data_IF_471563589001
#
_entry.id   IF_471563589001
#
_cell.length_a   1.000
_cell.length_b   1.000
_cell.length_c   1.000
_cell.angle_alpha   90.00
_cell.angle_beta   90.00
_cell.angle_gamma   90.00
#
_symmetry.space_group_name_H-M   'P 1'
#
loop_
_entity.id
_entity.type
_entity.pdbx_description
1 polymer ?
#
# COMPACT_ATOMS: atom_id res chain seq x y z
N UNK A 1 13.25 67.71 -3.27
CA UNK A 1 13.21 67.68 -4.69
C UNK A 1 12.45 66.62 -5.27
N UNK A 2 11.27 66.70 -5.75
CA UNK A 2 10.37 66.51 -6.56
C UNK A 2 10.47 65.86 -8.26
N UNK A 3 10.43 64.48 -8.60
CA UNK A 3 9.60 64.55 -9.48
C UNK A 3 8.88 62.88 -9.70
N UNK A 4 7.36 63.49 -9.50
CA UNK A 4 6.70 62.40 -10.58
C UNK A 4 6.53 62.08 -12.18
N UNK A 5 6.23 61.55 -12.71
CA UNK A 5 5.49 61.36 -13.90
C UNK A 5 5.59 59.49 -13.93
N UNK A 6 4.71 58.81 -14.74
CA UNK A 6 3.00 59.24 -15.33
C UNK A 6 2.97 57.80 -15.49
N UNK A 7 1.47 57.53 -15.48
CA UNK A 7 0.59 56.61 -16.69
C UNK A 7 0.30 56.56 -17.65
N UNK A 8 0.56 55.80 -18.15
CA UNK A 8 0.10 55.56 -19.55
C UNK A 8 -0.64 54.24 -20.16
N UNK A 9 -2.30 54.11 -19.68
CA UNK A 9 -2.91 53.24 -20.20
C UNK A 9 -2.94 53.14 -21.54
N UNK A 10 -3.37 51.78 -22.17
CA UNK A 10 -3.97 51.67 -23.71
C UNK A 10 -4.64 50.27 -23.64
N UNK A 11 -6.35 50.79 -23.79
CA UNK A 11 -7.22 50.17 -24.27
C UNK A 11 -7.21 50.17 -25.34
N UNK A 12 -8.38 48.55 -26.04
CA UNK A 12 -8.83 48.36 -27.45
C UNK A 12 -8.79 47.15 -27.28
N UNK A 13 -9.60 46.31 -28.00
CA UNK A 13 -10.83 46.58 -28.48
C UNK A 13 -11.41 45.23 -28.54
N UNK A 14 -12.70 45.19 -28.72
CA UNK A 14 -13.86 44.33 -28.80
C UNK A 14 -13.99 44.13 -30.65
N UNK A 15 -13.80 42.83 -30.54
CA UNK A 15 -14.29 42.22 -31.89
C UNK A 15 -15.07 41.01 -32.17
N UNK A 16 -16.70 41.02 -32.31
CA UNK A 16 -17.70 40.10 -31.81
C UNK A 16 -18.08 39.94 -33.32
N UNK A 17 -17.71 38.87 -34.15
CA UNK A 17 -18.05 38.74 -35.15
C UNK A 17 -19.51 36.98 -35.10
N UNK A 18 -20.93 37.04 -35.36
CA UNK A 18 -21.54 36.55 -35.16
C UNK A 18 -22.06 36.05 -37.06
N UNK A 19 -21.92 34.64 -37.41
CA UNK A 19 -22.39 34.24 -38.41
C UNK A 19 -23.31 33.16 -38.26
N UNK A 20 -24.64 33.61 -38.53
CA UNK A 20 -25.86 32.82 -39.05
C UNK A 20 -25.56 32.57 -40.52
N UNK A 21 -26.12 31.33 -40.12
CA UNK A 21 -26.59 30.01 -41.72
C UNK A 21 -28.09 29.44 -41.52
N UNK A 22 -28.73 29.93 -41.94
CA UNK A 22 -29.53 29.12 -42.54
C UNK A 22 -29.48 28.30 -43.61
N UNK A 23 -30.06 27.18 -44.04
CA UNK A 23 -30.96 26.63 -44.65
C UNK A 23 -31.04 25.61 -45.77
N UNK A 24 -32.31 24.70 -45.28
CA UNK A 24 -33.04 23.77 -46.28
C UNK A 24 -32.01 23.03 -47.41
N UNK A 25 -32.40 21.64 -47.25
CA UNK A 25 -33.71 21.06 -47.43
C UNK A 25 -33.30 19.56 -48.37
N UNK A 26 -34.03 18.75 -47.83
CA UNK A 26 -33.91 17.57 -49.31
C UNK A 26 -33.09 16.04 -49.26
N UNK A 27 -34.00 15.23 -49.08
CA UNK A 27 -34.91 13.67 -49.38
C UNK A 27 -33.72 12.76 -49.54
N UNK A 28 -34.10 11.62 -48.91
CA UNK A 28 -33.84 10.38 -49.63
C UNK A 28 -32.57 9.34 -49.10
N UNK A 29 -33.18 8.24 -48.24
CA UNK A 29 -33.27 7.30 -48.37
C UNK A 29 -31.98 6.39 -47.98
N UNK A 30 -31.71 5.69 -46.73
CA UNK A 30 -31.41 4.04 -47.31
C UNK A 30 -30.18 4.08 -46.04
N UNK A 31 -30.35 3.36 -45.09
CA UNK A 31 -29.71 1.88 -44.51
C UNK A 31 -28.45 2.07 -43.21
N UNK A 32 -29.39 2.20 -41.92
CA UNK A 32 -28.33 1.00 -41.38
C UNK A 32 -27.05 1.54 -40.57
N UNK A 33 -27.29 1.64 -39.37
CA UNK A 33 -25.89 1.53 -38.17
C UNK A 33 -25.99 2.61 -37.11
N UNK A 34 -27.15 2.76 -36.44
CA UNK A 34 -27.36 3.16 -34.83
C UNK A 34 -25.93 2.73 -34.26
N UNK A 35 -25.08 3.35 -33.75
CA UNK A 35 -23.87 2.65 -32.31
C UNK A 35 -25.52 2.79 -31.27
N UNK A 36 -26.12 2.33 -31.07
CA UNK A 36 -26.30 2.10 -29.59
C UNK A 36 -25.61 1.75 -28.76
N UNK A 37 -25.48 3.25 -28.21
CA UNK A 37 -24.58 2.70 -26.59
C UNK A 37 -25.89 2.41 -26.01
N UNK A 38 -26.04 0.75 -25.61
CA UNK A 38 -26.92 0.22 -25.10
C UNK A 38 -25.70 0.07 -23.48
N UNK A 39 -27.32 0.44 -22.95
CA UNK A 39 -26.92 0.51 -21.41
C UNK A 39 -27.83 -0.74 -21.26
N UNK A 40 -27.11 -1.74 -20.74
CA UNK A 40 -27.24 -2.93 -20.45
C UNK A 40 -28.51 -3.06 -19.06
N UNK A 41 -29.56 -2.51 -19.26
CA UNK A 41 -30.41 -3.35 -18.09
C UNK A 41 -30.89 -4.25 -18.09
N UNK A 42 -29.88 -5.27 -17.43
CA UNK A 42 -29.80 -6.88 -17.40
C UNK A 42 -30.24 -6.87 -16.12
N UNK A 43 -31.92 -7.61 -16.56
CA UNK A 43 -32.19 -8.67 -15.77
C UNK A 43 -32.24 -9.60 -16.13
N UNK A 44 -30.97 -10.03 -15.35
CA UNK A 44 -29.80 -11.62 -15.60
C UNK A 44 -29.06 -11.46 -14.27
N UNK A 45 -29.15 -12.56 -13.64
CA UNK A 45 -28.14 -12.70 -12.01
C UNK A 45 -26.82 -12.73 -12.30
N UNK A 46 -26.00 -11.63 -12.76
CA UNK A 46 -24.77 -11.20 -12.72
C UNK A 46 -23.95 -10.03 -12.04
N UNK A 47 -23.27 -10.20 -11.51
CA UNK A 47 -22.17 -8.83 -10.97
C UNK A 47 -22.79 -7.10 -11.76
N UNK A 48 -22.27 -6.70 -10.81
CA UNK A 48 -22.48 -5.14 -11.32
C UNK A 48 -20.73 -5.01 -11.59
N UNK A 49 -19.84 -4.70 -12.46
CA UNK A 49 -18.54 -4.35 -12.49
C UNK A 49 -18.74 -3.03 -11.85
N UNK A 50 -17.52 -2.98 -11.13
CA UNK A 50 -16.84 -1.61 -10.82
C UNK A 50 -16.24 -0.76 -12.35
N UNK A 51 -16.50 0.56 -12.38
CA UNK A 51 -15.98 1.46 -12.81
C UNK A 51 -14.80 1.02 -13.65
N UNK A 52 -14.72 1.50 -15.05
CA UNK A 52 -13.19 1.35 -16.02
C UNK A 52 -12.59 2.76 -15.09
N UNK A 53 -13.11 4.29 -14.85
CA UNK A 53 -12.10 4.69 -14.09
C UNK A 53 -11.92 4.84 -13.35
N UNK A 54 -12.32 3.49 -12.23
CA UNK A 54 -10.92 3.73 -11.26
C UNK A 54 -10.35 1.54 -11.58
N UNK A 55 -10.81 0.79 -11.95
CA UNK A 55 -10.81 -0.43 -11.71
C UNK A 55 -10.44 -1.22 -13.74
N UNK A 56 -9.79 -1.88 -13.53
CA UNK A 56 -9.43 -3.10 -14.55
C UNK A 56 -10.95 -3.88 -14.90
N UNK A 57 -11.03 -4.12 -16.25
CA UNK A 57 -11.69 -4.99 -16.36
C UNK A 57 -12.08 -5.99 -14.89
N UNK A 58 -13.13 -7.62 -15.12
CA UNK A 58 -13.12 -8.33 -14.37
C UNK A 58 -12.67 -9.33 -14.78
N UNK A 59 -11.86 -9.83 -14.08
CA UNK A 59 -11.00 -11.29 -14.17
C UNK A 59 -11.76 -12.85 -13.42
N UNK A 60 -12.65 -13.34 -14.63
CA UNK A 60 -13.05 -13.90 -14.22
C UNK A 60 -13.31 -15.61 -15.41
N UNK A 61 -12.78 -16.56 -14.52
CA UNK A 61 -12.86 -18.07 -15.62
C UNK A 61 -13.61 -18.94 -15.16
N UNK A 62 -14.31 -19.03 -13.91
CA UNK A 62 -14.74 -19.97 -13.20
C UNK A 62 -16.03 -21.01 -13.92
N UNK A 63 -17.08 -21.46 -13.66
CA UNK A 63 -18.51 -22.08 -14.07
C UNK A 63 -18.93 -21.00 -13.69
N UNK A 64 -20.20 -20.92 -15.14
CA UNK A 64 -21.54 -20.04 -14.91
C UNK A 64 -21.29 -18.65 -14.64
N UNK A 65 -22.13 -18.07 -14.29
CA UNK A 65 -21.72 -16.70 -13.75
C UNK A 65 -21.34 -16.25 -12.30
N UNK A 66 -20.47 -15.42 -12.37
CA UNK A 66 -20.05 -15.09 -10.34
C UNK A 66 -21.21 -14.41 -9.85
N UNK A 67 -20.90 -14.74 -8.33
CA UNK A 67 -22.16 -14.45 -7.55
C UNK A 67 -21.56 -13.10 -7.04
N UNK A 68 -20.14 -12.77 -6.57
CA UNK A 68 -19.68 -11.41 -6.16
C UNK A 68 -18.20 -10.92 -6.94
N UNK A 69 -18.45 -10.11 -6.39
CA UNK A 69 -16.31 -9.19 -6.54
C UNK A 69 -15.54 -8.87 -5.18
N UNK A 70 -14.54 -10.10 -5.32
CA UNK A 70 -13.35 -9.18 -4.61
C UNK A 70 -13.05 -8.40 -5.41
N UNK A 71 -12.48 -7.33 -4.43
CA UNK A 71 -11.71 -6.30 -5.48
C UNK A 71 -10.39 -5.91 -4.82
N UNK A 72 -9.61 -5.14 -5.82
CA UNK A 72 -8.40 -5.11 -4.99
C UNK A 72 -7.97 -3.25 -4.93
N UNK A 73 -7.60 -2.93 -4.20
CA UNK A 73 -7.43 -1.38 -3.97
C UNK A 73 -5.56 -1.00 -4.14
N UNK A 74 -4.85 -0.79 -4.86
CA UNK A 74 -3.47 -0.87 -5.04
C UNK A 74 -2.71 -0.01 -5.60
N UNK A 75 -1.99 1.11 -5.96
CA UNK A 75 -0.65 2.07 -6.32
C UNK A 75 -0.74 1.44 -7.93
N UNK A 76 -1.36 2.04 -9.09
CA UNK A 76 -0.85 1.39 -9.96
C UNK A 76 -0.04 1.81 -10.93
N UNK A 77 0.14 3.07 -10.64
CA UNK A 77 0.76 3.99 -11.16
C UNK A 77 2.10 4.45 -10.32
N UNK A 78 3.43 5.24 -10.94
CA UNK A 78 4.00 6.13 -9.89
C UNK A 78 5.29 4.93 -9.55
N UNK A 79 6.26 4.90 -8.82
CA UNK A 79 6.99 4.46 -8.09
C UNK A 79 6.81 2.89 -7.24
N UNK A 80 5.61 2.57 -6.99
CA UNK A 80 5.27 1.52 -6.37
C UNK A 80 4.69 0.32 -7.53
N UNK A 81 4.51 0.98 -8.66
CA UNK A 81 4.09 0.28 -9.97
C UNK A 81 4.40 -1.40 -9.84
N UNK A 82 5.31 -1.40 -10.14
CA UNK A 82 6.19 -2.75 -10.37
C UNK A 82 5.74 -3.77 -9.26
N UNK A 83 6.25 -3.31 -8.19
CA UNK A 83 5.48 -3.95 -6.74
C UNK A 83 3.97 -4.09 -6.58
N UNK A 84 3.29 -3.24 -6.90
CA UNK A 84 2.07 -3.74 -6.93
C UNK A 84 1.38 -4.12 -8.22
N UNK A 85 1.92 -3.82 -8.85
CA UNK A 85 1.17 -4.97 -10.45
C UNK A 85 1.81 -6.34 -10.28
N UNK A 86 2.87 -6.81 -9.62
CA UNK A 86 3.45 -8.28 -9.11
C UNK A 86 1.82 -8.94 -8.40
N UNK A 87 1.67 -7.63 -7.19
CA UNK A 87 0.24 -8.11 -6.23
C UNK A 87 -0.85 -8.57 -6.65
N UNK A 88 -1.23 -7.61 -7.78
CA UNK A 88 -2.52 -7.89 -8.30
C UNK A 88 -2.28 -9.41 -9.14
N UNK A 89 -1.18 -9.62 -9.92
CA UNK A 89 -0.83 -11.16 -10.37
C UNK A 89 -0.82 -12.21 -9.72
N UNK A 90 -0.17 -11.89 -8.43
CA UNK A 90 -0.61 -13.12 -7.22
C UNK A 90 -1.30 -13.22 -6.57
N UNK A 91 -2.79 -12.32 -6.55
CA UNK A 91 -4.50 -12.35 -5.97
C UNK A 91 -4.76 -13.09 -7.74
N UNK A 92 -4.40 -12.97 -8.64
CA UNK A 92 -4.97 -13.43 -10.18
C UNK A 92 -5.00 -14.97 -10.17
N UNK A 93 -3.41 -15.04 -9.67
CA UNK A 93 -2.57 -16.28 -9.60
C UNK A 93 -3.57 -17.46 -8.78
N UNK A 94 -4.28 -17.09 -7.49
CA UNK A 94 -4.73 -17.88 -6.47
C UNK A 94 -6.09 -17.54 -6.73
N UNK A 95 -7.06 -17.07 -7.12
CA UNK A 95 -8.22 -16.93 -8.15
C UNK A 95 -8.49 -18.10 -8.75
N UNK A 96 -7.49 -17.97 -9.78
CA UNK A 96 -7.25 -18.82 -11.18
C UNK A 96 -6.81 -20.49 -10.38
N UNK A 97 -6.33 -20.57 -9.55
CA UNK A 97 -5.58 -21.66 -8.86
C UNK A 97 -7.08 -22.40 -8.51
N UNK A 98 -7.92 -21.71 -7.45
CA UNK A 98 -9.26 -22.27 -7.01
C UNK A 98 -10.37 -22.35 -7.65
N UNK A 99 -9.73 -22.12 -9.10
CA UNK A 99 -11.52 -21.88 -10.53
C UNK A 99 -12.25 -21.00 -10.33
N UNK A 100 -11.95 -19.89 -9.45
CA UNK A 100 -13.05 -18.59 -9.25
C UNK A 100 -14.28 -19.18 -8.30
N UNK A 101 -14.05 -19.93 -7.20
CA UNK A 101 -14.81 -20.46 -6.34
C UNK A 101 -14.52 -20.30 -4.69
N UNK A 102 -15.66 -20.10 -4.41
CA UNK A 102 -14.98 -19.90 -2.33
C UNK A 102 -16.27 -21.07 -1.96
N UNK A 103 -16.13 -22.17 -1.45
CA UNK A 103 -17.32 -22.72 -1.14
C UNK A 103 -18.13 -23.55 -2.61
N UNK A 104 -19.43 -22.83 -2.07
CA UNK A 104 -20.67 -22.71 -2.88
C UNK A 104 -20.49 -21.47 -3.74
N UNK A 105 -19.49 -20.33 -3.44
CA UNK A 105 -19.90 -18.96 -4.44
C UNK A 105 -18.94 -19.03 -5.27
N UNK A 106 -19.57 -18.56 -6.59
CA UNK A 106 -18.47 -17.84 -7.61
C UNK A 106 -17.72 -16.74 -7.51
N UNK A 107 -17.04 -16.03 -7.43
CA UNK A 107 -15.88 -14.95 -7.09
C UNK A 107 -14.82 -14.74 -8.14
N UNK A 108 -15.96 -13.28 -8.66
CA UNK A 108 -14.99 -12.75 -9.78
C UNK A 108 -13.89 -11.40 -8.81
N UNK A 109 -12.79 -11.58 -9.49
CA UNK A 109 -11.55 -10.71 -9.07
C UNK A 109 -11.64 -9.34 -10.06
N UNK A 110 -11.65 -7.74 -9.53
CA UNK A 110 -11.52 -6.73 -10.12
C UNK A 110 -10.60 -6.37 -9.21
N UNK A 111 -9.15 -5.56 -10.51
CA UNK A 111 -8.11 -4.68 -9.71
C UNK A 111 -8.81 -3.52 -9.46
N UNK A 112 -8.49 -2.79 -9.03
CA UNK A 112 -9.03 -1.10 -8.91
C UNK A 112 -7.08 -0.73 -8.49
N UNK A 113 -7.29 0.64 -9.21
CA UNK A 113 -6.11 1.39 -9.23
C UNK A 113 -6.50 2.71 -7.89
N UNK A 114 -5.82 2.65 -7.31
CA UNK A 114 -5.63 3.93 -6.01
C UNK A 114 -5.05 4.89 -6.01
N UNK A 115 -3.92 5.06 -7.08
CA UNK A 115 -2.75 6.21 -7.58
C UNK A 115 -3.43 7.23 -8.51
N UNK A 116 -2.90 8.10 -8.68
CA UNK A 116 -2.82 8.89 -9.99
C UNK A 116 -1.53 9.50 -10.57
N UNK A 117 -1.62 9.65 -12.17
CA UNK A 117 -0.57 9.99 -12.85
C UNK A 117 0.12 11.18 -12.24
N UNK A 118 -0.81 12.23 -11.86
CA UNK A 118 -0.35 13.59 -11.51
C UNK A 118 0.07 13.45 -10.35
N UNK A 119 -0.29 12.43 -9.03
CA UNK A 119 0.43 12.33 -7.61
C UNK A 119 1.61 11.51 -7.86
N UNK A 120 2.12 10.70 -9.09
CA UNK A 120 2.46 9.22 -9.06
C UNK A 120 2.78 8.61 -7.77
N UNK A 121 1.77 8.63 -7.19
CA UNK A 121 1.60 7.77 -6.11
C UNK A 121 -0.29 7.55 -5.85
N UNK A 122 -0.42 6.53 -4.68
CA UNK A 122 -1.52 6.81 -4.00
C UNK A 122 -2.08 8.07 -3.66
N UNK A 123 -3.42 8.78 -3.89
CA UNK A 123 -4.32 9.59 -3.84
C UNK A 123 -5.17 9.53 -2.99
N UNK A 124 -5.59 10.57 -1.79
CA UNK A 124 -6.49 10.77 -1.03
C UNK A 124 -8.12 10.92 -1.46
N UNK A 125 -8.37 11.58 -2.37
CA UNK A 125 -9.44 11.53 -3.48
C UNK A 125 -9.98 10.03 -4.29
N UNK A 126 -8.65 9.68 -4.74
CA UNK A 126 -9.10 8.19 -5.60
C UNK A 126 -9.29 7.59 -4.38
N UNK A 127 -8.80 6.81 -3.19
CA UNK A 127 -8.77 5.92 -2.36
C UNK A 127 -10.72 6.16 -2.09
N UNK A 128 -10.42 7.81 -1.38
CA UNK A 128 -12.26 7.77 -1.24
C UNK A 128 -13.18 7.98 -2.33
N UNK A 129 -13.05 7.58 -3.39
CA UNK A 129 -13.99 7.78 -4.31
C UNK A 129 -14.26 5.78 -4.55
N UNK A 130 -12.90 5.29 -4.58
CA UNK A 130 -12.70 3.73 -4.45
C UNK A 130 -13.26 3.01 -3.40
N UNK A 131 -13.52 3.78 -2.36
CA UNK A 131 -13.92 3.42 -0.75
C UNK A 131 -15.58 3.37 -1.16
N UNK A 132 -16.25 3.93 -1.49
CA UNK A 132 -17.58 4.59 -2.06
C UNK A 132 -17.76 3.96 -2.96
N UNK A 133 -17.55 3.40 -4.26
CA UNK A 133 -17.79 2.37 -4.54
C UNK A 133 -17.98 1.31 -4.43
N UNK A 134 -17.21 0.48 -3.82
CA UNK A 134 -17.08 -0.40 -2.96
C UNK A 134 -18.43 -0.76 -1.76
N UNK A 135 -18.41 0.28 -1.09
CA UNK A 135 -19.18 0.28 -0.37
C UNK A 135 -20.40 0.66 -0.79
N UNK A 136 -20.91 0.35 -2.10
CA UNK A 136 -22.11 1.14 -2.71
C UNK A 136 -22.75 -0.25 -3.51
N UNK A 137 -21.53 -0.29 -4.00
CA UNK A 137 -21.57 -2.00 -4.96
C UNK A 137 -22.25 -3.42 -4.48
N UNK A 138 -23.34 -3.47 -4.23
CA UNK A 138 -23.77 -4.96 -3.62
C UNK A 138 -22.85 -6.00 -4.11
N UNK A 139 -22.05 -6.51 -5.47
CA UNK A 139 -21.77 -7.37 -5.94
C UNK A 139 -20.25 -7.13 -5.10
N UNK A 140 -20.03 -6.39 -4.27
CA UNK A 140 -18.65 -6.78 -3.56
C UNK A 140 -18.60 -6.97 -2.36
N UNK A 141 -18.12 -7.98 -2.54
CA UNK A 141 -18.04 -8.97 -1.16
C UNK A 141 -17.12 -8.79 0.07
N UNK A 142 -15.68 -8.34 -0.57
CA UNK A 142 -15.06 -8.14 0.27
C UNK A 142 -13.44 -7.34 -0.83
N UNK A 143 -12.49 -6.72 0.05
CA UNK A 143 -11.59 -5.51 -0.64
C UNK A 143 -10.27 -7.12 0.00
N UNK A 144 -8.92 -6.47 -0.66
CA UNK A 144 -7.61 -7.01 -0.78
C UNK A 144 -7.26 -5.86 -1.10
N UNK A 145 -6.53 -4.83 0.08
CA UNK A 145 -5.66 -3.87 -0.06
C UNK A 145 -5.83 -2.86 1.32
N UNK A 146 -5.21 -1.59 1.64
CA UNK A 146 -4.45 -1.38 0.44
C UNK A 146 -3.27 -1.32 0.60
N UNK A 147 -2.16 -0.35 -0.35
CA UNK A 147 -0.91 -1.10 0.12
C UNK A 147 -0.48 -0.06 1.19
N UNK A 148 -0.69 1.19 0.65
CA UNK A 148 -0.02 2.62 1.51
C UNK A 148 -1.34 2.45 2.93
N UNK A 149 -1.03 2.56 4.15
CA UNK A 149 -1.68 2.52 5.76
C UNK A 149 -2.53 4.14 5.30
N UNK A 150 -1.77 5.47 4.80
CA UNK A 150 -2.94 6.60 5.13
C UNK A 150 -4.02 6.24 4.03
N UNK A 151 -3.97 5.47 2.70
CA UNK A 151 -5.21 4.91 2.13
C UNK A 151 -6.37 4.12 2.58
N UNK A 152 -5.47 2.81 3.63
CA UNK A 152 -6.37 2.31 4.60
C UNK A 152 -7.39 3.37 5.75
N UNK A 153 -6.45 4.33 6.55
CA UNK A 153 -6.93 5.27 6.98
C UNK A 153 -8.61 6.01 6.37
N UNK A 154 -8.42 5.76 5.32
CA UNK A 154 -9.51 6.66 4.58
C UNK A 154 -10.32 5.17 4.30
N UNK A 155 -10.04 4.46 3.95
CA UNK A 155 -10.72 3.32 3.48
C UNK A 155 -11.63 2.64 4.54
N UNK A 156 -11.43 2.53 5.39
CA UNK A 156 -11.18 1.01 6.39
C UNK A 156 -12.94 1.63 7.17
N UNK A 157 -13.23 2.68 7.19
CA UNK A 157 -14.18 3.53 7.87
C UNK A 157 -15.58 3.29 7.26
N UNK A 158 -15.28 3.70 5.87
CA UNK A 158 -15.88 4.00 4.45
C UNK A 158 -17.00 2.58 4.24
N UNK A 159 -15.29 1.40 4.27
CA UNK A 159 -16.42 -0.09 4.32
C UNK A 159 -17.12 -0.42 5.75
N UNK A 160 -16.39 -0.05 6.76
CA UNK A 160 -16.80 -0.21 8.16
C UNK A 160 -18.57 0.22 8.23
N UNK A 161 -18.74 1.41 6.89
CA UNK A 161 -20.27 1.68 7.54
C UNK A 161 -20.86 1.59 5.84
N UNK A 162 -20.48 0.66 5.41
CA UNK A 162 -21.19 0.06 4.25
C UNK A 162 -22.71 -0.39 4.15
N UNK A 163 -23.50 0.01 3.63
CA UNK A 163 -24.68 -0.79 3.59
C UNK A 163 -24.82 -1.99 3.31
N UNK A 164 -25.61 -2.64 4.30
CA UNK A 164 -26.50 -4.04 4.10
C UNK A 164 -24.97 -4.56 5.27
N UNK A 165 -24.19 -4.10 5.71
CA UNK A 165 -23.05 -4.95 6.92
C UNK A 165 -21.65 -3.97 6.01
N UNK A 166 -20.44 -4.11 6.88
CA UNK A 166 -19.39 -3.78 6.67
C UNK A 166 -18.58 -5.20 6.05
N UNK A 167 -18.03 -4.21 4.56
CA UNK A 167 -17.12 -5.03 3.97
C UNK A 167 -15.77 -5.11 4.14
N UNK A 168 -15.25 -6.77 4.40
CA UNK A 168 -14.46 -7.10 4.86
C UNK A 168 -12.99 -6.82 4.01
N UNK A 169 -12.24 -6.22 4.91
CA UNK A 169 -10.52 -6.05 4.23
C UNK A 169 -9.70 -6.75 4.77
N UNK A 170 -8.75 -7.12 3.94
CA UNK A 170 -7.68 -7.99 4.02
C UNK A 170 -6.48 -7.00 3.68
N UNK A 171 -5.70 -6.29 4.30
CA UNK A 171 -4.36 -6.04 3.95
C UNK A 171 -3.17 -6.92 3.54
N UNK A 172 -2.40 -6.59 2.65
CA UNK A 172 -1.03 -7.41 2.40
C UNK A 172 0.01 -6.95 2.64
N UNK A 173 -0.13 -5.60 2.89
CA UNK A 173 1.34 -4.69 3.26
C UNK A 173 1.08 -3.40 4.10
N UNK A 174 0.06 -3.40 4.74
CA UNK A 174 -0.47 -1.79 6.14
C UNK A 174 0.22 -2.56 7.23
N UNK A 175 0.93 -1.29 7.50
CA UNK A 175 1.79 -1.88 8.56
C UNK A 175 2.01 -0.91 9.59
N UNK A 176 0.89 0.33 9.19
CA UNK A 176 0.53 1.43 10.80
C UNK A 176 0.13 1.09 11.71
N UNK A 177 0.73 0.91 12.59
CA UNK A 177 -0.18 0.62 14.18
C UNK A 177 -1.39 0.91 14.70
N UNK A 178 -1.80 2.23 14.31
CA UNK A 178 -2.98 3.39 14.81
C UNK A 178 -4.04 2.66 13.91
N UNK A 179 -3.98 1.65 13.05
CA UNK A 179 -5.00 0.56 11.83
C UNK A 179 -5.62 0.07 12.86
N UNK A 180 -4.64 -0.75 13.72
CA UNK A 180 -6.10 -2.28 14.67
C UNK A 180 -5.16 -1.66 16.39
N UNK A 181 -4.51 -1.34 16.94
CA UNK A 181 -4.34 -1.01 17.81
C UNK A 181 -3.15 0.24 18.40
N UNK A 182 -2.95 0.40 20.08
CA UNK A 182 -2.19 1.71 20.23
C UNK A 182 -0.91 1.35 20.05
N UNK A 183 0.00 2.47 20.05
CA UNK A 183 1.25 2.62 19.66
C UNK A 183 1.82 4.32 20.36
N UNK A 184 3.21 4.45 19.93
CA UNK A 184 3.65 5.54 20.34
C UNK A 184 3.72 6.81 19.23
N UNK A 185 3.21 6.75 18.16
CA UNK A 185 2.33 7.79 17.21
C UNK A 185 1.03 7.85 16.82
N UNK A 186 0.56 6.83 16.94
CA UNK A 186 -0.87 7.13 16.91
C UNK A 186 -1.84 8.11 17.32
N UNK A 187 -2.61 8.93 16.35
CA UNK A 187 -3.49 9.81 16.19
C UNK A 187 -4.74 9.79 17.35
N UNK A 188 -4.85 10.92 17.51
CA UNK A 188 -6.14 10.87 18.72
C UNK A 188 -7.07 9.89 18.13
N UNK A 189 -8.04 9.54 18.64
CA UNK A 189 -9.03 8.61 18.56
C UNK A 189 -8.86 6.70 17.82
N UNK A 190 -7.70 6.52 17.55
CA UNK A 190 -7.50 5.96 16.74
C UNK A 190 -6.92 4.50 17.60
N UNK A 191 -7.10 3.18 17.51
CA UNK A 191 -7.85 2.81 16.07
C UNK A 191 -8.97 2.61 16.27
N UNK A 192 -10.16 3.58 17.32
CA UNK A 192 -11.60 3.16 17.41
C UNK A 192 -12.31 3.94 16.64
N UNK A 193 -11.72 5.18 16.10
CA UNK A 193 -12.41 5.91 15.13
C UNK A 193 -12.32 5.41 13.45
N UNK A 194 -11.83 4.29 13.26
CA UNK A 194 -11.79 3.52 12.10
C UNK A 194 -12.75 2.14 11.96
N UNK A 195 -13.61 2.08 13.16
CA UNK A 195 -14.70 1.60 12.86
C UNK A 195 -15.58 1.96 13.97
N UNK A 196 -16.30 2.78 13.21
CA UNK A 196 -17.42 3.52 13.54
C UNK A 196 -19.09 2.78 14.03
N UNK A 197 -19.38 1.67 13.38
CA UNK A 197 -20.16 0.68 13.51
C UNK A 197 -20.19 -0.54 14.84
N UNK A 198 -18.60 0.05 15.65
CA UNK A 198 -18.37 -0.95 16.80
C UNK A 198 -17.81 -2.08 16.12
N UNK A 199 -18.03 -2.82 15.28
CA UNK A 199 -17.38 -4.15 14.38
C UNK A 199 -16.23 -3.87 13.76
N UNK A 200 -15.33 -4.24 13.99
CA UNK A 200 -13.87 -4.62 13.22
C UNK A 200 -14.20 -5.42 11.94
N UNK A 201 -13.14 -4.59 10.70
CA UNK A 201 -13.64 -5.21 9.18
C UNK A 201 -12.57 -5.51 8.69
N UNK A 202 -11.40 -5.52 9.92
CA UNK A 202 -10.07 -5.33 8.89
C UNK A 202 -8.95 -5.71 9.82
N UNK A 203 -8.67 -6.42 8.66
CA UNK A 203 -7.46 -7.42 9.10
C UNK A 203 -6.18 -7.31 8.65
N UNK A 204 -4.56 -7.55 8.46
CA UNK A 204 -3.63 -7.55 8.20
C UNK A 204 -2.62 -8.85 8.36
N UNK A 205 -2.40 -8.74 6.95
CA UNK A 205 -1.28 -10.26 7.03
C UNK A 205 0.41 -10.46 7.29
N UNK A 206 1.25 -8.75 6.90
CA UNK A 206 2.54 -8.17 7.52
C UNK A 206 2.21 -7.68 9.35
N UNK A 207 3.60 -8.00 9.44
CA UNK A 207 3.86 -7.26 11.03
C UNK A 207 3.47 -6.34 10.96
N UNK A 208 2.91 -5.49 11.87
CA UNK A 208 3.06 -3.94 12.35
C UNK A 208 4.02 -3.22 12.61
N UNK A 209 4.25 -2.01 12.44
CA UNK A 209 5.42 -1.13 12.36
C UNK A 209 6.37 -1.58 13.43
N UNK A 210 5.42 -1.67 14.96
CA UNK A 210 6.04 -2.09 16.55
C UNK A 210 7.03 -3.10 16.40
N UNK A 211 6.64 -3.97 15.65
CA UNK A 211 7.38 -5.24 15.43
C UNK A 211 8.37 -4.58 14.69
N UNK A 212 8.45 -3.94 13.30
CA UNK A 212 9.49 -3.62 12.44
C UNK A 212 10.32 -2.45 12.87
N UNK A 213 9.90 -1.28 13.51
CA UNK A 213 10.79 -0.57 14.31
C UNK A 213 11.54 -1.06 15.24
N UNK A 214 11.05 -2.05 16.07
CA UNK A 214 11.94 -2.94 17.07
C UNK A 214 13.16 -4.00 16.23
N UNK A 215 12.67 -4.33 15.01
CA UNK A 215 13.75 -5.22 14.73
C UNK A 215 14.97 -4.31 14.12
N UNK A 216 14.59 -3.06 13.19
CA UNK A 216 15.41 -2.63 12.84
C UNK A 216 16.22 -1.38 14.14
N UNK A 217 15.44 -1.49 15.13
CA UNK A 217 16.81 -0.81 16.36
C UNK A 217 17.53 -2.01 17.06
N UNK A 218 17.09 -2.99 16.54
CA UNK A 218 17.75 -4.22 17.07
C UNK A 218 19.23 -4.25 15.85
N UNK A 219 18.79 -4.29 14.70
CA UNK A 219 19.75 -3.73 13.64
C UNK A 219 20.59 -2.90 13.99
N UNK A 220 20.20 -1.45 14.31
CA UNK A 220 21.07 -0.58 14.67
C UNK A 220 22.34 -1.40 15.78
N UNK A 221 21.67 -2.09 17.14
CA UNK A 221 22.29 -2.24 17.85
C UNK A 221 23.42 -3.21 17.50
N UNK A 222 23.04 -4.17 16.32
CA UNK A 222 24.24 -5.25 15.80
C UNK A 222 25.25 -4.68 14.44
N UNK A 223 24.58 -3.46 14.19
CA UNK A 223 25.87 -2.53 13.09
C UNK A 223 26.63 -1.39 14.27
N UNK A 224 26.79 -1.68 15.79
CA UNK A 224 27.63 -1.32 16.48
C UNK A 224 27.32 0.63 16.70
N UNK A 225 26.20 1.13 16.03
CA UNK A 225 26.03 2.27 16.30
C UNK A 225 25.30 2.60 17.52
N UNK A 226 25.88 3.59 18.33
CA UNK A 226 25.21 3.44 19.61
C UNK A 226 24.44 5.27 19.57
N UNK A 227 24.56 5.76 18.27
CA UNK A 227 23.33 6.95 18.43
C UNK A 227 23.29 7.08 17.21
N UNK A 228 21.47 7.66 16.53
CA UNK A 228 21.00 7.59 15.70
C UNK A 228 20.42 8.83 15.32
N UNK A 229 20.04 9.59 14.38
CA UNK A 229 19.35 10.22 13.79
C UNK A 229 18.10 9.95 13.28
N UNK A 230 16.75 9.89 13.54
CA UNK A 230 15.78 9.61 13.24
C UNK A 230 14.94 10.75 12.18
N UNK A 231 14.26 10.37 10.63
CA UNK A 231 13.48 11.17 10.01
C UNK A 231 12.46 10.35 9.80
N UNK A 232 11.07 11.23 9.65
CA UNK A 232 9.81 11.08 8.73
C UNK A 232 9.43 11.64 8.04
N UNK A 233 8.62 11.09 7.09
CA UNK A 233 8.04 11.87 5.80
C UNK A 233 6.85 12.62 6.15
N UNK A 234 6.01 12.78 7.39
CA UNK A 234 4.80 12.92 8.19
C UNK A 234 3.75 12.21 7.59
N UNK A 235 3.64 11.38 6.74
CA UNK A 235 2.95 10.36 6.48
C UNK A 235 2.37 9.46 7.83
N UNK A 236 1.16 8.88 7.88
CA UNK A 236 0.75 7.85 8.80
C UNK A 236 1.78 7.11 9.13
N UNK A 237 1.56 6.07 8.18
CA UNK A 237 2.61 5.23 8.36
C UNK A 237 4.32 5.20 8.86
N UNK A 238 4.65 6.34 7.77
CA UNK A 238 6.58 7.12 7.95
C UNK A 238 6.80 7.47 9.28
N UNK A 239 5.45 8.10 9.32
CA UNK A 239 5.72 8.95 11.41
C UNK A 239 5.36 7.66 12.45
N UNK A 240 4.84 7.04 12.16
CA UNK A 240 4.32 5.55 12.79
C UNK A 240 5.22 5.08 13.10
N UNK A 241 5.79 4.62 12.33
CA UNK A 241 7.42 3.39 12.46
C UNK A 241 8.58 4.33 12.71
N UNK A 242 8.77 5.37 12.01
CA UNK A 242 9.77 6.52 13.05
C UNK A 242 9.59 6.93 14.61
N UNK A 243 8.48 6.55 15.01
CA UNK A 243 8.05 6.50 16.47
C UNK A 243 7.94 5.59 16.95
N UNK A 244 7.81 4.38 16.86
CA UNK A 244 8.22 2.85 17.17
C UNK A 244 9.74 2.51 16.84
N UNK A 245 10.33 2.74 15.82
CA UNK A 245 11.65 2.58 15.97
C UNK A 245 12.32 3.18 17.57
N UNK A 246 12.35 4.84 17.14
CA UNK A 246 12.61 5.83 18.29
C UNK A 246 12.14 4.90 19.93
N UNK A 247 10.96 4.56 20.18
CA UNK A 247 10.80 4.01 20.92
C UNK A 247 11.65 2.46 21.88
N UNK A 248 12.04 1.92 20.07
CA UNK A 248 12.93 0.67 20.97
C UNK A 248 13.79 0.94 20.80
N UNK A 249 14.49 1.98 19.67
CA UNK A 249 15.90 2.59 20.22
C UNK A 249 16.39 2.68 21.28
N UNK A 250 15.50 3.81 21.98
CA UNK A 250 15.71 4.07 23.77
C UNK A 250 15.90 3.30 24.61
N UNK A 251 14.77 1.99 24.22
CA UNK A 251 14.90 0.59 25.24
C UNK A 251 16.56 0.19 25.27
N UNK A 252 16.77 -0.30 24.10
CA UNK A 252 17.93 -0.47 23.93
C UNK A 252 19.19 0.52 24.59
N UNK A 253 19.08 1.16 24.67
CA UNK A 253 20.14 2.62 25.27
C UNK A 253 20.54 2.97 23.89
N UNK A 254 20.10 3.17 22.73
CA UNK A 254 21.12 3.80 22.05
C UNK A 254 19.97 5.71 21.43
N UNK A 255 21.56 6.50 21.80
CA UNK A 255 21.42 7.76 21.67
C UNK A 255 20.08 8.08 20.75
N UNK A 256 19.31 8.85 20.68
CA UNK A 256 18.43 9.77 19.99
C UNK A 256 18.98 11.33 19.74
N UNK A 257 19.59 11.68 18.47
CA UNK A 257 20.56 12.81 18.05
C UNK A 257 19.18 13.75 17.58
N UNK A 258 17.92 12.77 16.91
CA UNK A 258 17.10 14.04 16.56
C UNK A 258 16.09 13.15 16.37
N UNK A 259 15.06 14.02 15.62
CA UNK A 259 13.94 13.54 15.20
C UNK A 259 12.81 14.71 14.52
N UNK A 260 13.37 14.30 13.28
CA UNK A 260 12.87 15.34 12.52
C UNK A 260 11.64 14.76 11.18
N UNK A 261 11.07 15.54 10.61
CA UNK A 261 10.21 15.24 9.35
C UNK A 261 11.22 16.17 8.05
N UNK A 262 11.75 15.47 6.99
CA UNK A 262 11.62 15.62 5.21
C UNK A 262 10.49 16.93 4.91
N UNK A 263 10.79 17.42 4.07
CA UNK A 263 9.31 17.72 3.28
C UNK A 263 9.90 17.07 1.89
N UNK A 264 8.71 16.74 1.15
CA UNK A 264 9.01 15.99 0.27
C UNK A 264 8.81 16.88 -1.16
N UNK A 265 8.59 18.26 -0.84
CA UNK A 265 8.96 19.07 -2.14
C UNK A 265 9.73 19.70 -2.24
N UNK A 266 10.92 19.55 -0.92
CA UNK A 266 12.59 20.15 -1.45
C UNK A 266 13.05 19.80 -2.27
N UNK A 267 13.84 20.92 -3.08
CA UNK A 267 15.08 20.84 -4.05
C UNK A 267 16.40 20.10 -3.46
N UNK A 268 16.83 20.37 -2.29
CA UNK A 268 17.78 19.59 -1.68
C UNK A 268 17.35 19.19 0.20
N UNK A 269 18.39 18.50 0.51
CA UNK A 269 18.35 17.72 1.54
C UNK A 269 20.05 18.24 2.43
N UNK A 270 20.98 18.95 1.49
CA UNK A 270 21.99 19.05 2.26
C UNK A 270 22.20 19.79 3.34
N UNK A 271 21.53 20.53 3.10
CA UNK A 271 21.25 21.63 4.57
C UNK A 271 21.10 20.63 5.71
N UNK A 272 19.77 19.20 5.67
CA UNK A 272 19.36 18.49 6.50
C UNK A 272 20.63 18.04 6.85
N UNK A 273 21.43 17.08 5.75
CA UNK A 273 22.18 16.10 5.88
C UNK A 273 23.13 17.03 6.81
N UNK A 274 24.62 18.18 6.74
CA UNK A 274 24.64 18.80 6.94
C UNK A 274 24.06 18.96 8.51
N UNK A 275 23.14 18.97 8.85
CA UNK A 275 23.09 19.24 10.61
C UNK A 275 22.84 17.73 11.12
N UNK A 276 22.23 16.83 10.44
CA UNK A 276 22.72 15.51 11.01
C UNK A 276 23.86 14.95 11.26
N UNK A 277 25.11 15.62 10.39
CA UNK A 277 26.26 15.46 10.29
C UNK A 277 27.12 15.91 11.86
N UNK A 278 26.65 17.05 11.88
CA UNK A 278 27.20 18.01 13.06
C UNK A 278 26.20 17.45 14.45
N UNK A 279 25.45 16.84 14.40
CA UNK A 279 25.09 15.86 15.71
C UNK A 279 26.21 15.08 16.25
N UNK A 280 26.82 14.64 15.46
CA UNK A 280 27.90 13.42 15.80
C UNK A 280 26.77 11.67 16.12
N UNK A 281 25.56 11.88 15.21
CA UNK A 281 24.96 10.74 14.94
C UNK A 281 25.73 9.37 13.88
N UNK A 282 25.38 8.62 14.96
CA UNK A 282 26.24 7.31 13.60
C UNK A 282 25.70 6.65 12.81
N UNK A 283 24.08 6.46 12.95
CA UNK A 283 23.65 6.16 11.53
C UNK A 283 22.62 7.03 11.71
N UNK A 284 21.54 6.64 10.21
CA UNK A 284 20.20 7.31 10.37
C UNK A 284 19.12 6.66 9.93
N UNK A 285 18.41 6.13 10.37
CA UNK A 285 16.83 5.75 10.18
C UNK A 285 15.56 6.74 9.19
N UNK A 286 15.34 6.27 8.49
CA UNK A 286 14.71 7.43 7.53
C UNK A 286 13.41 6.57 7.59
N UNK A 287 11.89 6.75 8.14
CA UNK A 287 10.95 6.36 8.23
C UNK A 287 10.01 6.83 7.67
N UNK A 288 9.45 6.26 6.43
CA UNK A 288 8.74 6.78 5.44
C UNK A 288 8.65 6.27 4.03
N UNK A 289 8.30 6.68 3.15
CA UNK A 289 8.06 5.96 1.68
C UNK A 289 8.60 6.92 0.68
N UNK A 290 9.63 6.14 -0.40
CA UNK A 290 10.35 6.09 -1.22
C UNK A 290 9.72 7.69 -2.35
N UNK A 291 8.63 7.21 -2.63
CA UNK A 291 7.47 7.85 -3.18
C UNK A 291 7.42 9.57 -2.46
N UNK A 292 7.94 9.82 -1.43
CA UNK A 292 7.93 11.09 -0.58
C UNK A 292 9.73 11.39 -1.19
N UNK A 293 9.81 11.99 -2.02
CA UNK A 293 11.12 12.33 -2.95
C UNK A 293 12.34 11.42 -1.85
N UNK A 294 12.13 10.18 -1.50
CA UNK A 294 13.04 9.26 -0.91
C UNK A 294 14.79 9.03 -1.39
N UNK A 295 14.46 8.94 -3.19
CA UNK A 295 15.92 8.90 -3.91
C UNK A 295 16.73 10.32 -3.82
N UNK A 296 15.96 11.32 -3.97
CA UNK A 296 17.07 12.47 -3.60
C UNK A 296 17.24 12.87 -2.16
N UNK A 297 16.20 12.44 -0.92
CA UNK A 297 16.70 12.15 -0.01
C UNK A 297 18.24 11.34 1.13
N UNK A 298 18.17 10.21 -0.23
CA UNK A 298 19.16 9.38 0.09
C UNK A 298 20.02 9.65 -0.64
N UNK A 299 19.91 10.20 -1.75
CA UNK A 299 20.97 10.78 -2.62
C UNK A 299 22.18 11.89 -1.70
N UNK A 300 21.13 12.86 -1.16
CA UNK A 300 21.80 14.12 -0.52
C UNK A 300 22.36 13.50 0.74
N UNK A 301 21.68 12.55 1.57
CA UNK A 301 22.66 12.05 2.70
C UNK A 301 23.78 11.57 2.59
N UNK A 302 23.84 10.70 1.20
CA UNK A 302 25.03 9.92 1.29
C UNK A 302 26.14 10.61 0.16
N UNK A 303 26.18 12.54 -0.17
CA UNK A 303 26.63 13.51 -0.54
C UNK A 303 27.76 13.88 0.49
N UNK A 304 26.76 13.99 2.26
CA UNK A 304 27.11 15.15 2.75
C UNK A 304 27.98 13.57 3.48
N UNK A 305 26.95 12.62 4.49
CA UNK A 305 27.77 11.42 5.05
C UNK A 305 28.79 10.61 4.92
N UNK A 306 28.93 10.23 3.56
CA UNK A 306 29.49 9.63 2.85
C UNK A 306 28.88 8.36 2.59
N UNK A 307 29.47 7.44 1.82
CA UNK A 307 29.01 5.94 1.12
C UNK A 307 28.70 5.35 2.27
N UNK A 308 29.51 5.09 2.78
CA UNK A 308 30.15 4.14 3.85
C UNK A 308 28.87 4.17 5.14
N UNK A 309 27.80 5.20 5.20
CA UNK A 309 28.04 6.28 6.40
C UNK A 309 26.42 4.46 6.45
N UNK A 310 25.62 4.27 8.10
CA UNK A 310 24.56 3.76 8.02
C UNK A 310 23.16 4.16 7.62
N UNK A 311 22.77 3.74 6.79
CA UNK A 311 21.59 4.10 6.69
C UNK A 311 20.24 2.88 6.43
N UNK A 312 19.30 2.94 7.08
CA UNK A 312 18.29 2.00 7.18
C UNK A 312 16.94 2.65 7.06
N UNK A 313 16.47 2.04 6.46
CA UNK A 313 14.71 2.35 5.77
C UNK A 313 14.01 1.54 6.44
N UNK A 314 12.48 1.43 6.52
CA UNK A 314 11.45 0.59 6.43
C UNK A 314 11.03 0.38 5.50
N UNK A 315 9.92 -0.86 4.63
CA UNK A 315 9.73 -1.11 3.88
C UNK A 315 9.06 -0.55 2.60
N UNK A 316 8.63 0.95 3.45
CA UNK A 316 8.57 2.30 2.12
C UNK A 316 9.68 2.31 1.42
N UNK A 317 10.71 1.67 1.35
CA UNK A 317 11.99 2.13 0.79
C UNK A 317 11.88 0.20 -0.29
N UNK A 318 10.99 -0.47 -0.37
CA UNK A 318 11.42 -1.90 -0.54
C UNK A 318 11.17 -1.97 -2.25
N UNK A 319 10.87 -0.76 -2.78
CA UNK A 319 10.92 -1.23 -4.36
C UNK A 319 12.59 -0.89 -4.59
N UNK A 320 13.30 -1.14 -4.34
CA UNK A 320 15.29 -1.29 -4.80
C UNK A 320 15.54 -0.62 -6.23
N UNK A 321 14.35 -1.00 -7.26
CA UNK A 321 14.57 0.43 -8.32
C UNK A 321 14.52 1.56 -8.57
N UNK A 322 13.69 1.78 -7.16
CA UNK A 322 12.82 3.70 -7.26
C UNK A 322 14.26 3.92 -6.20
N UNK A 323 15.04 3.59 -5.39
CA UNK A 323 16.07 3.97 -4.41
C UNK A 323 17.28 5.07 -4.79
N UNK A 324 17.39 4.15 -6.27
CA UNK A 324 18.39 5.13 -7.02
C UNK A 324 19.71 4.39 -6.48
N UNK A 325 20.83 4.63 -7.45
CA UNK A 325 22.13 3.98 -7.35
C UNK A 325 22.99 4.75 -5.55
N UNK A 326 22.44 5.97 -4.96
CA UNK A 326 23.04 6.39 -3.38
C UNK A 326 22.74 5.29 -2.81
N UNK A 327 21.60 4.56 -2.89
CA UNK A 327 20.97 3.70 -1.95
C UNK A 327 21.86 1.83 -1.48
N UNK A 328 22.68 1.86 -2.72
CA UNK A 328 23.60 0.63 -2.42
C UNK A 328 24.47 0.14 -1.17
N UNK A 329 24.30 -0.50 -0.43
CA UNK A 329 24.70 -0.60 0.64
C UNK A 329 23.85 -0.03 1.75
N UNK A 330 22.59 0.44 1.62
CA UNK A 330 21.36 0.94 2.62
C UNK A 330 20.72 -0.48 3.17
N UNK A 331 20.28 -0.19 4.30
CA UNK A 331 19.41 -1.65 4.66
C UNK A 331 18.06 -1.30 4.79
N UNK A 332 17.25 -1.68 4.80
CA UNK A 332 15.89 -2.16 3.89
C UNK A 332 15.01 -2.81 4.95
N UNK A 333 14.29 -2.57 5.81
CA UNK A 333 13.41 -4.03 6.69
C UNK A 333 12.09 -3.93 5.47
N UNK A 334 11.61 -5.43 5.65
CA UNK A 334 10.41 -5.42 5.15
C UNK A 334 9.81 -6.45 6.48
N UNK A 335 8.50 -5.97 6.28
CA UNK A 335 7.31 -6.70 7.31
C UNK A 335 6.87 -8.09 7.00
N UNK A 336 8.09 -9.05 7.72
CA UNK A 336 7.56 -10.11 6.34
C UNK A 336 9.10 -11.45 6.17
N UNK A 337 8.56 -12.68 5.44
CA UNK A 337 9.79 -13.71 5.39
C UNK A 337 9.83 -13.14 3.87
N UNK A 338 11.57 -13.45 3.72
CA UNK A 338 11.74 -13.39 2.09
C UNK A 338 11.17 -14.03 1.08
N UNK A 339 11.09 -14.37 0.05
CA UNK A 339 10.28 -15.37 -0.94
C UNK A 339 11.16 -16.37 -0.77
N UNK A 340 12.19 -16.44 -0.47
CA UNK A 340 13.44 -17.53 -1.34
C UNK A 340 13.34 -18.64 0.46
N UNK A 341 13.21 -18.01 1.42
CA UNK A 341 12.95 -18.79 2.64
C UNK A 341 11.15 -19.16 2.94
N UNK A 342 10.64 -18.88 2.35
CA UNK A 342 9.06 -19.64 2.18
C UNK A 342 9.10 -20.91 2.10
N UNK A 343 8.54 -21.79 2.75
CA UNK A 343 8.68 -23.28 2.93
C UNK A 343 7.68 -24.06 2.35
N UNK A 344 7.27 -25.45 1.98
CA UNK A 344 5.98 -25.76 1.84
C UNK A 344 5.46 -25.18 0.70
N UNK A 345 4.07 -24.56 1.01
CA UNK A 345 3.41 -24.18 -0.23
C UNK A 345 3.64 -23.14 -0.61
N UNK A 346 4.35 -22.28 0.29
CA UNK A 346 4.99 -20.83 0.15
C UNK A 346 6.02 -20.66 -1.21
N UNK A 347 7.02 -22.27 -0.81
CA UNK A 347 8.48 -22.29 -1.86
C UNK A 347 7.21 -22.68 -2.94
N UNK A 348 6.15 -23.57 -2.87
CA UNK A 348 5.40 -24.02 -4.15
C UNK A 348 4.83 -22.67 -5.33
N UNK A 349 4.50 -21.61 -4.61
CA UNK A 349 4.01 -20.16 -5.12
C UNK A 349 4.97 -20.02 -5.55
N UNK A 350 6.24 -19.52 -4.84
CA UNK A 350 7.51 -18.78 -5.43
C UNK A 350 7.43 -19.19 -7.17
N UNK A 351 7.62 -20.93 -6.70
CA UNK A 351 8.35 -21.56 -7.95
C UNK A 351 7.29 -21.05 -8.96
N UNK A 352 6.30 -21.30 -8.79
CA UNK A 352 4.95 -21.36 -9.92
C UNK A 352 4.88 -20.21 -10.51
N UNK A 353 4.86 -18.98 -9.36
CA UNK A 353 4.66 -17.63 -9.91
C UNK A 353 5.40 -16.99 -10.31
N UNK A 354 6.45 -17.47 -9.79
CA UNK A 354 7.76 -16.86 -10.46
C UNK A 354 8.34 -17.07 -12.46
N UNK A 355 8.02 -18.52 -12.18
CA UNK A 355 7.86 -19.05 -13.33
C UNK A 355 6.75 -18.06 -14.38
N UNK A 356 5.68 -18.09 -13.88
CA UNK A 356 4.66 -17.40 -15.02
C UNK A 356 5.13 -15.92 -14.77
N UNK A 357 5.57 -15.23 -13.99
CA UNK A 357 5.88 -13.76 -14.27
C UNK A 357 7.13 -13.43 -15.23
N UNK A 358 7.64 -14.56 -15.23
CA UNK A 358 9.50 -14.40 -15.55
C UNK A 358 10.09 -13.63 -14.98
N UNK A 359 10.01 -13.45 -13.14
CA UNK A 359 10.70 -12.17 -12.95
C UNK A 359 10.40 -12.94 -11.07
N UNK A 360 11.85 -12.57 -10.94
CA UNK A 360 11.79 -12.50 -9.31
C UNK A 360 10.48 -12.30 -8.14
N UNK A 361 9.51 -13.04 -7.63
CA UNK A 361 8.59 -12.88 -7.02
C UNK A 361 8.98 -11.94 -5.89
N UNK A 362 9.00 -10.84 -5.63
CA UNK A 362 8.78 -9.89 -4.77
C UNK A 362 8.15 -10.16 -3.27
N UNK A 363 8.71 -9.96 -2.19
CA UNK A 363 8.08 -10.25 -0.70
C UNK A 363 6.47 -9.80 -0.52
N UNK A 364 6.22 -8.88 -0.85
CA UNK A 364 4.77 -8.64 -0.78
C UNK A 364 3.90 -9.40 -1.80
N UNK A 365 4.29 -10.13 -3.07
CA UNK A 365 3.26 -10.88 -3.95
C UNK A 365 3.16 -11.92 -3.13
N UNK A 366 3.58 -12.46 -2.18
CA UNK A 366 3.24 -13.63 -1.42
C UNK A 366 2.25 -13.54 -0.50
N UNK A 367 2.14 -12.26 -0.11
CA UNK A 367 1.25 -11.68 1.04
C UNK A 367 -0.09 -11.53 0.37
N UNK A 368 0.43 -10.89 -0.96
CA UNK A 368 -0.81 -10.60 -1.54
C UNK A 368 -1.49 -11.84 -2.12
N UNK A 369 -0.78 -12.61 -2.29
CA UNK A 369 -1.46 -14.38 -2.61
C UNK A 369 -2.13 -14.79 -1.16
N UNK A 370 -1.33 -14.94 -0.18
CA UNK A 370 -2.13 -14.98 0.94
C UNK A 370 -3.25 -14.23 1.20
N UNK A 371 -3.36 -13.55 1.15
CA UNK A 371 -4.34 -12.09 1.70
C UNK A 371 -5.43 -12.59 1.01
N UNK A 372 -5.14 -13.29 -0.76
CA UNK A 372 -6.27 -14.14 -1.54
C UNK A 372 -7.44 -15.46 -1.26
N UNK A 373 -6.15 -16.06 -0.53
CA UNK A 373 -6.29 -17.59 0.02
C UNK A 373 -7.44 -17.20 1.58
N UNK A 374 -7.14 -16.14 2.16
CA UNK A 374 -7.64 -15.51 3.19
C UNK A 374 -9.23 -15.14 3.10
N UNK A 375 -9.01 -14.34 1.87
CA UNK A 375 -10.34 -13.97 1.68
C UNK A 375 -11.57 -14.80 1.23
N UNK A 376 -10.70 -16.03 0.15
CA UNK A 376 -11.10 -17.35 -0.38
C UNK A 376 -12.31 -17.96 0.43
N UNK A 377 -11.44 -17.95 1.84
CA UNK A 377 -11.86 -18.95 3.12
C UNK A 377 -12.78 -18.38 4.04
N UNK A 378 -12.38 -17.10 3.91
CA UNK A 378 -13.28 -16.32 4.61
C UNK A 378 -14.73 -16.09 4.14
N UNK A 379 -14.77 -16.11 2.87
CA UNK A 379 -16.15 -15.95 1.91
C UNK A 379 -16.75 -18.13 2.35
N UNK A 380 -16.07 -19.12 1.86
CA UNK A 380 -16.33 -20.23 1.89
C UNK A 380 -16.94 -20.76 2.91
N UNK A 381 -16.57 -20.02 4.58
CA UNK A 381 -17.15 -20.20 5.80
C UNK A 381 -18.45 -19.56 6.44
N UNK A 382 -18.56 -17.80 5.52
CA UNK A 382 -19.79 -17.44 5.14
C UNK A 382 -21.14 -17.92 4.69
N UNK A 383 -21.90 -16.90 5.44
CA UNK A 383 -23.17 -17.38 5.11
C UNK A 383 -23.62 -16.06 3.60
N UNK A 384 -22.74 -15.73 3.15
CA UNK A 384 -22.65 -15.15 1.88
C UNK A 384 -23.16 -13.52 1.81
N UNK A 385 -23.22 -13.36 3.04
CA UNK A 385 -23.44 -11.69 3.87
C UNK A 385 -21.89 -11.04 3.79
N UNK A 386 -21.93 -9.84 3.87
CA UNK A 386 -20.52 -8.99 3.89
C UNK A 386 -20.20 -8.95 5.54
N UNK A 387 -20.91 -9.02 6.30
CA UNK A 387 -21.27 -8.98 7.61
C UNK A 387 -20.44 -10.35 8.10
N UNK A 388 -20.83 -11.56 7.13
CA UNK A 388 -20.64 -12.52 7.77
C UNK A 388 -19.34 -13.12 7.21
N UNK A 389 -18.45 -12.36 5.76
CA UNK A 389 -17.41 -12.03 5.84
C UNK A 389 -16.48 -11.51 6.51
N UNK A 390 -16.85 -9.84 6.63
CA UNK A 390 -16.04 -9.38 8.11
C UNK A 390 -15.65 -10.23 9.07
N UNK A 391 -16.98 -10.80 9.66
CA UNK A 391 -16.64 -11.84 10.86
C UNK A 391 -15.41 -12.87 10.33
N UNK A 392 -15.72 -13.88 9.23
CA UNK A 392 -15.29 -14.84 9.28
C UNK A 392 -13.08 -14.64 9.17
N UNK A 393 -13.43 -13.04 8.49
CA UNK A 393 -12.10 -12.72 8.51
C UNK A 393 -11.19 -12.60 9.90
N UNK A 394 -11.93 -12.26 11.17
CA UNK A 394 -11.03 -12.76 12.69
C UNK A 394 -11.24 -14.10 13.02
N UNK A 395 -11.64 -14.79 12.10
CA UNK A 395 -12.09 -16.45 12.62
C UNK A 395 -10.62 -17.17 12.10
N UNK A 396 -9.57 -16.25 10.87
CA UNK A 396 -8.76 -16.72 10.33
C UNK A 396 -7.87 -17.74 10.99
N UNK A 397 -7.17 -18.74 10.82
CA UNK A 397 -6.29 -19.80 11.48
C UNK A 397 -5.97 -20.67 10.43
N UNK A 398 -4.39 -19.91 9.91
CA UNK A 398 -4.35 -21.05 8.25
C UNK A 398 -3.02 -21.63 9.07
N UNK A 399 -3.15 -22.99 8.09
CA UNK A 399 -1.82 -24.08 8.71
C UNK A 399 -1.25 -24.31 7.39
N UNK A 400 0.02 -24.08 7.00
CA UNK A 400 0.62 -24.72 6.40
C UNK A 400 -0.21 -23.95 5.08
N UNK A 401 -0.40 -22.44 5.26
CA UNK A 401 -0.08 -21.41 3.95
C UNK A 401 0.91 -20.94 2.99
N UNK A 402 0.76 -20.10 2.27
CA UNK A 402 1.73 -19.75 1.58
C UNK A 402 3.15 -18.88 2.29
N UNK A 403 2.60 -18.38 3.40
CA UNK A 403 2.92 -17.65 4.70
C UNK A 403 3.69 -18.93 5.64
N UNK A 404 3.07 -20.04 5.84
CA UNK A 404 3.22 -20.75 6.57
C UNK A 404 1.98 -20.82 7.92
N UNK A 405 2.51 -21.05 8.99
CA UNK A 405 1.09 -21.22 9.91
C UNK A 405 1.15 -20.02 10.63
N UNK A 406 -0.20 -19.59 10.57
CA UNK A 406 -0.47 -17.94 11.96
C UNK A 406 -1.80 -17.90 11.66
N UNK A 407 -2.44 -17.17 12.96
CA UNK A 407 -3.84 -16.99 12.69
C UNK A 407 -4.16 -15.14 12.97
N UNK A 408 -5.01 -15.16 13.65
CA UNK A 408 -5.33 -13.33 13.05
C UNK A 408 -5.92 -13.35 14.94
N UNK A 409 -5.27 -12.10 15.18
CA UNK A 409 -6.25 -11.78 16.98
C UNK A 409 -6.92 -10.97 16.76
N UNK A 410 -7.74 -10.45 18.10
CA UNK A 410 -8.59 -9.69 17.84
C UNK A 410 -8.61 -8.41 17.49
N UNK A 411 -7.85 -7.69 17.18
CA UNK A 411 -7.36 -6.29 16.88
C UNK A 411 -7.58 -6.87 15.08
N UNK A 412 -7.15 -8.10 14.40
CA UNK A 412 -7.03 -7.92 13.17
C UNK A 412 -5.82 -8.07 12.84
N UNK A 413 -4.29 -8.19 13.77
CA UNK A 413 -2.97 -8.09 13.58
C UNK A 413 -2.50 -10.01 13.14
N UNK A 414 -1.68 -9.89 12.50
CA UNK A 414 -1.10 -11.87 12.42
C UNK A 414 -0.67 -11.64 13.44
N UNK A 415 -0.50 -13.23 14.01
CA UNK A 415 0.14 -13.61 14.86
C UNK A 415 1.76 -14.20 14.28
N UNK A 416 1.80 -14.16 13.67
CA UNK A 416 3.33 -14.47 12.77
C UNK A 416 4.16 -13.06 12.28
N UNK A 417 5.29 -12.41 13.01
CA UNK A 417 5.97 -10.83 13.22
C UNK A 417 7.16 -11.37 12.76
N UNK A 418 7.81 -12.32 11.35
CA UNK A 418 9.06 -12.13 11.30
C UNK A 418 9.25 -10.41 10.26
N UNK A 419 10.04 -9.74 10.30
CA UNK A 419 11.07 -8.77 9.96
C UNK A 419 12.04 -9.55 8.96
N UNK A 420 12.23 -9.02 7.53
CA UNK A 420 13.57 -9.47 6.93
C UNK A 420 14.02 -7.92 6.54
N UNK A 421 15.48 -7.68 7.10
CA UNK A 421 16.37 -6.96 6.47
C UNK A 421 16.84 -7.47 5.16
N UNK A 422 17.23 -6.80 4.53
CA UNK A 422 18.02 -6.35 3.09
C UNK A 422 19.00 -5.29 3.47
N UNK A 423 19.66 -5.93 2.30
CA UNK A 423 20.92 -4.83 2.00
C UNK A 423 20.75 -4.54 0.57
N UNK A 424 20.70 -3.45 -0.01
CA UNK A 424 20.90 -3.11 -1.52
C UNK A 424 21.92 -3.29 -1.57
N UNK A 425 22.02 -3.86 -3.30
CA UNK A 425 23.16 -4.74 -3.98
C UNK A 425 23.29 -4.02 -5.09
N UNK A 426 21.99 -2.91 -5.90
CA UNK A 426 22.17 -2.77 -7.38
C UNK A 426 21.52 -1.12 -7.11
N UNK A 427 21.11 -1.12 -8.37
CA UNK A 427 20.78 0.12 -8.53
C UNK A 427 20.01 0.21 -9.68
N UNK A 428 18.72 0.86 -10.30
CA UNK A 428 18.25 0.95 -11.77
C UNK A 428 17.47 -0.08 -11.67
N UNK A 429 17.64 -0.42 -13.00
CA UNK A 429 16.63 -1.87 -13.73
C UNK A 429 17.30 -3.42 -12.80
N UNK A 430 18.64 -3.46 -12.43
CA UNK A 430 18.89 -4.14 -11.88
C UNK A 430 19.64 -3.97 -9.88
N UNK A 431 17.82 -2.82 -9.91
CA UNK A 431 18.23 -2.80 -8.25
C UNK A 431 17.66 -4.31 -7.68
N UNK A 432 18.48 -4.39 -6.45
CA UNK A 432 18.09 -5.71 -5.99
C UNK A 432 18.41 -5.55 -4.36
N UNK A 433 17.56 -6.55 -3.43
CA UNK A 433 17.80 -6.43 -2.11
C UNK A 433 18.51 -7.81 -1.92
N UNK A 434 19.47 -8.34 -1.23
CA UNK A 434 20.24 -9.63 -0.71
C UNK A 434 20.02 -9.52 0.55
N UNK A 435 18.98 -10.49 0.93
CA UNK A 435 18.45 -10.94 2.16
C UNK A 435 19.83 -10.63 3.64
N UNK A 436 20.21 -9.94 4.04
CA UNK A 436 20.86 -9.58 5.30
C UNK A 436 20.02 -10.49 6.73
N UNK A 437 19.30 -10.27 7.06
CA UNK A 437 18.84 -11.51 8.27
C UNK A 437 17.61 -11.25 8.47
N UNK A 438 16.99 -12.39 8.99
CA UNK A 438 15.05 -12.41 9.25
C UNK A 438 15.23 -11.99 10.97
N UNK A 439 14.45 -10.81 11.35
CA UNK A 439 14.61 -10.95 13.29
C UNK A 439 13.31 -10.63 13.22
N UNK A 440 13.12 -11.60 14.82
CA UNK A 440 11.54 -11.58 15.13
C UNK A 440 11.77 -10.60 16.40
N UNK A 441 11.75 -9.08 16.99
CA UNK A 441 12.01 -8.80 17.92
C UNK A 441 10.83 -9.49 19.13
N UNK A 442 11.84 -9.40 20.20
CA UNK A 442 10.90 -10.02 21.64
C UNK A 442 10.36 -9.04 21.93
N UNK A 443 8.72 -9.36 22.71
CA UNK A 443 7.44 -8.75 22.84
C UNK A 443 7.87 -6.80 23.99
N UNK A 444 9.03 -7.51 24.68
CA UNK A 444 9.75 -6.54 25.40
C UNK A 444 10.06 -5.05 24.44
N UNK A 445 10.47 -5.66 23.38
CA UNK A 445 10.82 -3.99 22.17
C UNK A 445 9.78 -3.51 21.99
N UNK A 446 8.40 -4.32 21.70
CA UNK A 446 7.23 -4.09 20.93
C UNK A 446 6.44 -3.27 22.09
N UNK A 447 6.47 -3.53 23.19
CA UNK A 447 4.72 -2.88 23.74
C UNK A 447 5.32 -1.96 24.35
N UNK A 448 4.24 -0.94 24.10
CA UNK A 448 4.37 0.16 25.00
C UNK A 448 4.23 -0.24 26.46
N UNK A 449 5.04 0.90 26.90
CA UNK A 449 5.70 0.71 28.70
C UNK A 449 4.96 1.70 29.05
#
# INVERSE_FOLDING_TARGET
MSKRLSIAALAGSIGALALVAAGCGGGGGGGGGGSSTTQSTSGGGGVQALPASSCNPIDYGGPGQPDFIVASDLPLQGSGRTQTTQMVNAIKFVFKQNNYTAGNHHIAFQSCDDSTAQAGKWDSGKVSTNANLYARNQSVIGVIGTFNSGAAEIMIPKLNQAPNGPVGMVSPANTYVGLTHKGPAIAPGEPDKYYPSGTRNYIRLVAADDFQGAADALLTQQLGAKSVFVLNDKEAYGQGVAADYRNAAQKLGIGIKGFEAWDPKASSYEALATRIKQTGAQAVFIGGLICENGAKLIKDLRSVLGTNYPLMAPDGFSDFTANGPAAVGMYISVAGIPPDELKGKGKQFVDQFGKQIGAQVNPYAAYAAQSAQVMLDAISRSDGTRASVAQQLFNTNVKNGILGTFSINENGDTTSNPVTVYKQTGSGSSGTGATYKTITPPQSLVKVS
#
